data_IF_629002123072
#
_entry.id   IF_629002123072
#
_cell.length_a   1.000
_cell.length_b   1.000
_cell.length_c   1.000
_cell.angle_alpha   90.00
_cell.angle_beta   90.00
_cell.angle_gamma   90.00
#
_symmetry.space_group_name_H-M   'P 1'
#
loop_
_entity.id
_entity.type
_entity.pdbx_description
1 polymer ?
#
# COMPACT_ATOMS: atom_id res chain seq x y z
N UNK A 1 1.91 -25.75 -22.55
CA UNK A 1 1.38 -24.78 -21.72
C UNK A 1 2.86 -23.42 -21.90
N UNK A 2 2.17 -22.41 -21.93
CA UNK A 2 3.58 -21.31 -22.32
C UNK A 2 3.91 -20.87 -21.11
N UNK A 3 5.17 -21.38 -20.91
CA UNK A 3 6.30 -20.88 -19.79
C UNK A 3 5.72 -19.46 -19.00
N UNK A 4 5.85 -19.21 -18.02
CA UNK A 4 5.60 -17.88 -16.97
C UNK A 4 6.86 -16.92 -18.03
N UNK A 5 6.38 -15.29 -18.28
CA UNK A 5 7.53 -14.70 -18.84
C UNK A 5 8.51 -14.43 -17.38
N UNK A 6 9.52 -14.82 -17.91
CA UNK A 6 11.23 -14.89 -17.11
C UNK A 6 10.95 -13.33 -16.40
N UNK A 7 10.20 -12.50 -16.51
CA UNK A 7 10.34 -10.79 -15.81
C UNK A 7 9.48 -11.41 -14.42
N UNK A 8 8.17 -12.05 -14.96
CA UNK A 8 7.44 -12.14 -13.72
C UNK A 8 8.27 -13.15 -12.20
N UNK A 9 9.04 -14.49 -13.12
CA UNK A 9 9.48 -15.15 -11.90
C UNK A 9 10.73 -14.60 -11.82
N UNK A 10 11.57 -13.70 -12.08
CA UNK A 10 12.72 -12.91 -11.45
C UNK A 10 11.68 -11.88 -10.38
N UNK A 11 10.50 -11.49 -10.84
CA UNK A 11 9.98 -10.39 -9.52
C UNK A 11 9.59 -10.78 -8.50
N UNK A 12 9.45 -12.07 -8.88
CA UNK A 12 8.31 -13.02 -7.70
C UNK A 12 9.61 -13.54 -6.57
N UNK A 13 10.84 -13.59 -7.29
CA UNK A 13 12.16 -14.44 -6.38
C UNK A 13 12.48 -13.05 -5.35
N UNK A 14 12.41 -12.03 -6.21
CA UNK A 14 13.15 -11.05 -5.62
C UNK A 14 12.02 -10.34 -4.07
N UNK A 15 10.91 -10.56 -4.48
CA UNK A 15 10.15 -10.31 -3.37
C UNK A 15 10.11 -11.07 -2.19
N UNK A 16 10.40 -11.97 -2.37
CA UNK A 16 10.46 -13.60 -1.53
C UNK A 16 11.94 -13.27 -0.80
N UNK A 17 12.76 -13.02 -1.29
CA UNK A 17 14.31 -13.56 -1.36
C UNK A 17 14.30 -11.61 -0.09
N UNK A 18 13.90 -10.49 -0.46
CA UNK A 18 13.96 -8.93 -0.53
C UNK A 18 12.58 -8.60 -0.36
N UNK A 19 11.44 -8.51 0.85
CA UNK A 19 10.62 -8.17 1.48
C UNK A 19 10.57 -6.64 1.36
N UNK A 20 9.44 -5.54 1.17
CA UNK A 20 9.09 -4.54 1.79
C UNK A 20 8.93 -4.29 3.11
N UNK A 21 9.65 -4.00 4.02
CA UNK A 21 9.47 -3.83 5.23
C UNK A 21 8.13 -3.32 5.74
N UNK A 22 7.46 -4.09 5.95
CA UNK A 22 5.95 -3.87 6.63
C UNK A 22 5.07 -4.31 5.67
N UNK A 23 5.37 -4.59 3.96
CA UNK A 23 4.42 -5.44 3.56
C UNK A 23 5.13 -6.99 2.94
N UNK A 24 4.16 -7.68 2.87
CA UNK A 24 4.26 -9.77 2.19
C UNK A 24 2.99 -9.01 0.78
N UNK A 25 4.00 -9.66 -0.11
CA UNK A 25 3.38 -9.78 -1.55
C UNK A 25 3.60 -11.46 -1.42
N UNK A 26 2.47 -12.41 -1.49
CA UNK A 26 3.24 -14.17 -1.94
C UNK A 26 1.58 -13.79 -2.85
N UNK A 27 2.85 -14.96 -4.37
CA UNK A 27 2.05 -15.07 -5.44
C UNK A 27 1.02 -15.97 -4.84
N UNK A 28 -0.41 -16.10 -5.64
CA UNK A 28 -1.68 -17.34 -5.22
C UNK A 28 -0.73 -18.37 -6.25
N UNK A 29 -1.87 -19.21 -5.52
CA UNK A 29 -1.09 -20.95 -5.79
C UNK A 29 -2.17 -20.75 -7.11
N UNK A 30 -3.35 -20.76 -7.88
CA UNK A 30 -3.90 -20.92 -8.56
C UNK A 30 -3.47 -20.07 -10.57
N UNK A 31 -2.62 -18.85 -9.58
CA UNK A 31 -3.02 -17.92 -10.73
C UNK A 31 -1.63 -16.68 -9.94
N UNK A 32 -0.32 -17.28 -10.69
CA UNK A 32 0.86 -16.53 -10.94
C UNK A 32 0.94 -15.30 -11.30
N UNK A 33 -0.35 -14.56 -11.70
CA UNK A 33 -0.49 -13.31 -12.19
C UNK A 33 -1.02 -12.42 -10.42
N UNK A 34 -1.51 -13.31 -10.06
CA UNK A 34 -2.31 -12.90 -8.70
C UNK A 34 -1.05 -12.80 -7.36
N UNK A 35 -1.48 -11.89 -6.66
CA UNK A 35 -0.29 -11.61 -4.98
C UNK A 35 -1.42 -11.33 -4.25
N UNK A 36 -1.43 -11.80 -3.28
CA UNK A 36 -1.66 -11.62 -1.83
C UNK A 36 -1.30 -10.50 -1.03
N UNK A 37 -1.34 -9.61 -0.56
CA UNK A 37 -1.25 -8.39 -0.09
C UNK A 37 -1.21 -8.64 1.11
N UNK A 38 -0.07 -8.15 2.16
CA UNK A 38 -0.65 -8.61 3.80
C UNK A 38 0.11 -6.97 3.90
N UNK A 39 -1.07 -5.80 4.91
CA UNK A 39 0.14 -4.74 5.19
C UNK A 39 0.27 -4.28 6.91
N UNK A 40 0.95 -4.10 7.30
CA UNK A 40 0.78 -3.64 8.80
C UNK A 40 0.80 -1.99 8.55
N UNK A 41 -0.60 -1.54 8.93
CA UNK A 41 -0.37 0.04 9.14
C UNK A 41 0.33 0.58 10.19
N UNK A 42 0.93 1.67 9.68
CA UNK A 42 1.50 2.00 10.73
C UNK A 42 1.54 3.79 10.52
N UNK A 43 1.29 4.80 11.52
CA UNK A 43 0.92 6.19 11.87
C UNK A 43 1.94 6.67 11.09
N UNK A 44 2.68 7.44 9.91
CA UNK A 44 3.63 8.41 9.51
C UNK A 44 3.40 9.45 10.31
N UNK A 45 4.21 10.33 10.67
CA UNK A 45 4.53 11.70 10.49
C UNK A 45 4.04 12.72 8.98
N UNK A 46 3.48 12.50 8.86
CA UNK A 46 2.68 13.01 7.93
C UNK A 46 4.07 13.82 6.57
N UNK A 47 4.23 13.01 5.73
CA UNK A 47 5.10 12.83 4.70
C UNK A 47 4.59 14.02 4.09
N UNK A 48 5.66 15.07 3.20
CA UNK A 48 5.41 15.91 2.71
C UNK A 48 4.63 15.60 1.14
N UNK A 49 3.90 16.37 0.85
CA UNK A 49 2.80 16.77 -0.33
C UNK A 49 3.32 16.37 -1.44
N UNK A 50 5.18 16.15 -1.93
CA UNK A 50 5.62 16.07 -2.87
C UNK A 50 5.77 14.29 -3.61
N UNK A 51 5.68 13.47 -2.37
CA UNK A 51 6.06 11.77 -2.42
C UNK A 51 4.48 11.64 -3.22
N UNK A 52 3.53 12.34 -3.09
CA UNK A 52 2.09 11.72 -3.90
C UNK A 52 1.88 12.09 -5.20
N UNK A 53 3.16 12.25 -5.80
CA UNK A 53 3.04 12.41 -7.66
C UNK A 53 2.12 11.24 -7.95
N UNK A 54 0.57 11.20 -9.22
CA UNK A 54 0.01 10.86 -9.03
C UNK A 54 1.11 9.74 -10.34
N UNK A 55 1.23 8.37 -10.06
CA UNK A 55 1.66 7.58 -10.77
C UNK A 55 1.64 7.29 -12.08
N UNK A 56 2.73 7.97 -12.82
CA UNK A 56 2.72 7.56 -14.42
C UNK A 56 3.37 6.30 -14.59
N UNK A 57 2.69 5.67 -15.50
CA UNK A 57 2.64 4.02 -15.41
C UNK A 57 3.76 4.13 -16.57
N UNK A 58 5.01 3.26 -16.41
CA UNK A 58 5.49 2.56 -17.58
C UNK A 58 6.14 1.66 -17.46
N UNK A 59 6.18 0.62 -18.37
CA UNK A 59 6.68 -0.66 -18.50
C UNK A 59 7.86 -1.34 -17.83
N UNK A 60 9.14 -0.26 -17.18
CA UNK A 60 10.31 -0.02 -16.73
C UNK A 60 9.93 -0.78 -15.08
N UNK A 61 8.67 -0.45 -14.76
CA UNK A 61 8.52 -0.14 -13.20
C UNK A 61 7.89 -1.61 -12.66
N UNK A 62 8.91 -2.28 -12.03
CA UNK A 62 8.60 -3.63 -10.81
C UNK A 62 7.21 -3.71 -9.99
N UNK A 63 6.48 -4.35 -9.97
CA UNK A 63 5.46 -4.54 -9.01
C UNK A 63 6.53 -4.43 -7.39
N UNK A 64 7.91 -4.21 -7.16
CA UNK A 64 8.50 -3.85 -6.03
C UNK A 64 8.47 -2.60 -5.64
N UNK A 65 8.55 -1.71 -6.92
CA UNK A 65 8.44 -0.50 -7.14
C UNK A 65 6.87 0.48 -6.91
N UNK A 66 5.88 -0.49 -7.43
CA UNK A 66 4.44 -0.21 -6.93
C UNK A 66 4.36 -0.10 -5.73
N UNK A 67 4.79 -1.28 -4.68
CA UNK A 67 4.39 -1.77 -3.74
C UNK A 67 4.83 -0.40 -2.69
N UNK A 68 6.33 0.31 -3.00
CA UNK A 68 7.11 1.18 -2.40
C UNK A 68 6.06 2.13 -2.71
N UNK A 69 5.65 2.69 -3.46
CA UNK A 69 4.78 4.23 -3.52
C UNK A 69 3.18 3.43 -3.23
N UNK A 70 2.37 2.84 -3.68
CA UNK A 70 1.40 2.82 -2.00
C UNK A 70 1.66 2.64 -0.83
N UNK A 71 2.97 2.05 -0.49
CA UNK A 71 3.23 2.07 1.12
C UNK A 71 3.00 3.54 1.77
N UNK A 72 3.42 4.19 1.32
CA UNK A 72 3.03 5.38 1.86
C UNK A 72 2.02 5.93 1.69
N UNK A 73 0.90 5.56 0.88
CA UNK A 73 -0.07 6.25 0.90
C UNK A 73 -1.21 5.48 1.92
N UNK A 74 -0.98 4.54 2.21
CA UNK A 74 -1.85 3.89 3.28
C UNK A 74 -0.99 4.14 4.26
N UNK A 75 -0.05 5.02 4.85
CA UNK A 75 0.46 5.11 6.04
C UNK A 75 0.22 6.82 6.30
N UNK A 76 -0.08 8.00 5.18
CA UNK A 76 -0.17 9.24 5.71
C UNK A 76 -1.66 9.38 4.30
N UNK A 77 -2.12 10.12 5.68
CA UNK A 77 -3.85 10.80 4.91
C UNK A 77 -3.25 11.85 3.73
N UNK A 78 -4.20 11.63 2.91
CA UNK A 78 -3.46 12.61 2.08
C UNK A 78 -4.83 13.52 1.64
N UNK A 79 -4.65 15.13 2.35
CA UNK A 79 -5.79 16.07 2.93
C UNK A 79 -6.14 16.96 1.58
N UNK A 80 -5.64 16.83 0.62
CA UNK A 80 -5.43 17.18 -0.59
C UNK A 80 -6.24 16.11 -2.18
N UNK A 81 -7.10 14.84 -1.36
CA UNK A 81 -7.30 14.10 -2.23
C UNK A 81 -9.03 14.64 -2.72
N UNK A 82 -9.33 14.36 -3.77
CA UNK A 82 -10.81 15.29 -3.76
C UNK A 82 -12.06 13.78 -3.65
N UNK A 83 -11.01 12.56 -3.64
CA UNK A 83 -12.22 11.47 -3.51
C UNK A 83 -12.59 11.06 -1.83
N UNK A 84 -12.22 12.06 -0.73
CA UNK A 84 -12.62 11.77 0.45
C UNK A 84 -12.37 13.17 0.98
N UNK A 85 -13.54 13.69 0.69
CA UNK A 85 -13.61 15.11 1.39
C UNK A 85 -14.26 15.10 2.91
N UNK A 86 -15.03 14.45 3.29
CA UNK A 86 -15.24 14.44 4.92
C UNK A 86 -14.17 14.21 5.35
N UNK A 87 -13.61 12.90 5.28
CA UNK A 87 -12.14 12.67 6.14
C UNK A 87 -11.45 13.47 6.32
N UNK A 88 -11.10 13.90 4.82
CA UNK A 88 -9.97 15.32 4.84
C UNK A 88 -10.73 16.42 5.57
N UNK A 89 -11.19 16.65 5.87
CA UNK A 89 -12.02 17.74 6.29
C UNK A 89 -12.02 17.59 7.77
N UNK A 90 -12.08 16.29 8.63
CA UNK A 90 -11.77 15.92 9.89
C UNK A 90 -10.45 15.70 9.94
N UNK A 91 -9.62 15.59 9.44
CA UNK A 91 -8.21 15.21 9.61
C UNK A 91 -7.48 16.89 9.50
N UNK A 92 -8.15 17.91 9.05
CA UNK A 92 -7.29 19.04 8.79
C UNK A 92 -8.42 19.76 9.84
N UNK A 93 -9.70 19.40 10.56
CA UNK A 93 -10.34 20.07 11.42
C UNK A 93 -9.78 19.37 13.06
N UNK A 94 -9.79 18.32 13.24
CA UNK A 94 -9.23 17.66 13.87
C UNK A 94 -8.10 16.30 13.94
N UNK A 95 -7.19 16.34 13.49
CA UNK A 95 -6.45 15.65 13.66
C UNK A 95 -6.11 14.39 14.80
N UNK A 96 -6.39 15.05 15.92
CA UNK A 96 -6.19 13.51 16.72
C UNK A 96 -7.10 13.06 17.12
N UNK A 97 -8.90 13.41 16.72
CA UNK A 97 -9.94 12.35 16.71
C UNK A 97 -9.75 11.93 15.42
N UNK A 98 -9.32 12.12 14.23
CA UNK A 98 -9.19 11.48 13.16
C UNK A 98 -8.18 9.78 13.26
N UNK A 99 -7.07 10.38 13.49
CA UNK A 99 -6.28 9.04 14.28
C UNK A 99 -6.79 8.52 15.24
N UNK A 100 -7.24 8.41 16.13
CA UNK A 100 -8.28 7.61 17.13
C UNK A 100 -9.33 6.87 16.13
N UNK A 101 -9.78 7.28 15.40
CA UNK A 101 -11.22 6.77 14.79
C UNK A 101 -10.55 5.42 13.44
N UNK A 102 -9.22 6.44 13.34
CA UNK A 102 -8.55 5.24 12.19
C UNK A 102 -7.96 3.91 12.83
N UNK A 103 -7.55 3.99 14.44
CA UNK A 103 -7.28 2.90 15.18
C UNK A 103 -8.03 2.28 15.04
N UNK A 104 -9.53 2.67 15.65
CA UNK A 104 -10.27 1.80 16.44
C UNK A 104 -10.71 1.26 15.04
N UNK A 105 -10.90 1.85 14.09
CA UNK A 105 -11.03 0.57 12.43
C UNK A 105 -10.18 0.07 12.28
N UNK A 106 -8.92 0.10 12.41
CA UNK A 106 -7.74 -0.63 12.35
C UNK A 106 -8.42 -1.96 13.37
N UNK A 107 -8.69 -2.07 14.29
CA UNK A 107 -9.31 -2.63 15.16
C UNK A 107 -10.10 -3.25 14.97
N UNK A 108 -11.01 -3.07 14.40
CA UNK A 108 -12.64 -3.44 14.08
C UNK A 108 -12.08 -4.57 13.06
N UNK A 109 -11.44 -4.01 11.66
CA UNK A 109 -11.15 -4.71 10.37
C UNK A 109 -10.28 -4.81 9.90
N UNK A 110 -9.03 -5.13 10.70
CA UNK A 110 -7.77 -5.31 10.32
C UNK A 110 -6.67 -5.64 11.20
N UNK A 111 -7.18 -6.40 12.35
CA UNK A 111 -6.38 -6.84 13.86
C UNK A 111 -6.63 -8.56 13.61
N UNK A 112 -7.99 -9.15 13.16
CA UNK A 112 -7.82 -10.56 12.78
C UNK A 112 -8.32 -10.91 11.70
N UNK A 113 -8.42 -10.77 10.40
CA UNK A 113 -8.25 -10.55 8.80
C UNK A 113 -7.35 -11.28 7.91
N UNK A 114 -6.20 -11.73 8.60
CA UNK A 114 -5.51 -13.15 8.30
C UNK A 114 -5.63 -14.06 9.13
#
# INVERSE_FOLDING_TARGET
MAGLPHGIIKETQHLLVGPVPSIKAEPDESNTHYFHMNTQWQPLKQVGKNMFRYFEWSPALQIRTVLLLIKPLLNASNPADPLANDESEQWKSNKAQAIETARAWTRLYATNNV
#
